data_IF_161467663382
#
_entry.id   IF_161467663382
#
_cell.length_a   1.000
_cell.length_b   1.000
_cell.length_c   1.000
_cell.angle_alpha   90.00
_cell.angle_beta   90.00
_cell.angle_gamma   90.00
#
_symmetry.space_group_name_H-M   'P 1'
#
loop_
_entity.id
_entity.type
_entity.pdbx_description
1 polymer ?
#
# COMPACT_ATOMS: atom_id res chain seq x y z
N UNK A 1 5.33 -0.80 6.08
CA UNK A 1 3.93 -1.02 4.98
C UNK A 1 2.70 -1.80 5.62
N UNK A 2 1.59 -1.51 5.57
CA UNK A 2 0.69 -2.39 6.72
C UNK A 2 0.38 -3.55 6.18
N UNK A 3 0.56 -4.43 7.13
CA UNK A 3 -0.17 -5.77 7.68
C UNK A 3 -1.16 -6.08 8.03
N UNK A 4 -2.06 -7.42 7.72
CA UNK A 4 -3.04 -7.68 8.02
C UNK A 4 -2.62 -8.88 8.62
N UNK A 5 -3.11 -9.57 9.82
CA UNK A 5 -3.14 -10.76 10.14
C UNK A 5 -4.28 -11.18 10.76
N UNK A 6 -5.04 -12.33 10.73
CA UNK A 6 -6.32 -12.76 10.94
C UNK A 6 -6.13 -13.86 11.17
N UNK A 7 -6.55 -14.23 12.39
CA UNK A 7 -6.62 -15.75 12.82
C UNK A 7 -7.36 -15.80 14.40
N UNK A 8 -8.41 -16.75 14.40
CA UNK A 8 -9.10 -16.31 16.08
C UNK A 8 -8.66 -16.71 17.13
N UNK A 9 -6.77 -17.67 17.08
CA UNK A 9 -6.01 -17.69 17.96
C UNK A 9 -5.05 -16.93 18.15
N UNK A 10 -5.38 -16.52 19.53
CA UNK A 10 -4.37 -14.88 19.88
C UNK A 10 -3.00 -15.44 19.85
N UNK A 11 -2.51 -16.92 20.60
CA UNK A 11 -1.02 -17.10 20.76
C UNK A 11 -0.66 -16.78 18.95
N UNK A 12 -1.23 -17.54 17.95
CA UNK A 12 -0.92 -17.36 16.77
C UNK A 12 -1.00 -15.99 15.75
N UNK A 13 -1.55 -15.10 16.14
CA UNK A 13 -1.73 -13.85 16.22
C UNK A 13 -0.57 -13.41 15.90
N UNK A 14 0.16 -13.54 17.92
CA UNK A 14 1.20 -12.57 18.56
C UNK A 14 2.09 -13.57 17.96
N UNK A 15 2.60 -14.76 17.77
CA UNK A 15 3.96 -15.62 17.16
C UNK A 15 4.26 -15.07 15.92
N UNK A 16 2.83 -15.03 14.81
CA UNK A 16 3.09 -14.28 13.78
C UNK A 16 3.70 -12.56 13.41
N UNK A 17 2.55 -12.03 14.71
CA UNK A 17 3.20 -10.44 14.60
C UNK A 17 4.46 -10.36 15.14
N UNK A 18 5.07 -10.97 16.15
CA UNK A 18 6.83 -10.85 16.53
C UNK A 18 7.50 -11.74 15.47
N UNK A 19 7.21 -12.54 14.55
CA UNK A 19 7.81 -12.82 13.35
C UNK A 19 8.06 -11.92 12.71
N UNK A 20 7.13 -11.32 11.87
CA UNK A 20 6.66 -10.34 11.10
C UNK A 20 7.95 -8.94 12.11
N UNK A 21 7.49 -8.65 12.96
CA UNK A 21 8.28 -7.29 13.90
C UNK A 21 10.14 -7.67 13.74
N UNK A 22 10.16 -8.94 14.58
CA UNK A 22 11.70 -9.21 14.04
C UNK A 22 12.20 -9.38 12.79
N UNK A 23 11.93 -9.96 11.73
CA UNK A 23 11.95 -9.61 10.44
C UNK A 23 12.13 -8.39 9.71
N UNK A 24 10.97 -6.99 10.29
CA UNK A 24 10.74 -5.93 9.87
C UNK A 24 12.38 -4.99 10.61
N UNK A 25 13.14 -5.49 12.03
CA UNK A 25 14.36 -4.91 12.88
C UNK A 25 15.66 -5.28 11.51
N UNK A 26 15.39 -6.77 11.40
CA UNK A 26 16.86 -7.67 10.76
C UNK A 26 17.15 -6.37 9.45
N UNK A 27 15.64 -6.38 8.59
CA UNK A 27 15.90 -5.81 7.19
C UNK A 27 15.37 -4.38 7.07
N UNK A 28 15.23 -3.67 8.53
CA UNK A 28 15.38 -1.91 8.27
C UNK A 28 13.90 -1.70 7.59
N UNK A 29 13.14 -2.43 7.82
CA UNK A 29 11.17 -2.22 7.69
C UNK A 29 10.35 -1.57 8.61
N UNK A 30 9.78 -0.86 8.33
CA UNK A 30 8.48 -0.39 9.20
C UNK A 30 7.07 -1.39 8.95
N UNK A 31 6.90 -1.64 9.83
CA UNK A 31 5.72 -2.55 9.56
C UNK A 31 4.12 -2.00 10.36
N UNK A 32 3.31 -1.96 10.21
CA UNK A 32 2.13 -1.23 10.89
C UNK A 32 1.12 -2.66 10.67
N UNK A 33 0.81 -3.48 12.23
CA UNK A 33 0.62 -4.80 12.00
C UNK A 33 -0.71 -4.39 12.64
N UNK A 34 -2.38 -4.64 12.06
CA UNK A 34 -3.83 -4.82 12.37
C UNK A 34 -4.07 -5.90 12.47
N UNK A 35 -4.34 -6.95 13.91
CA UNK A 35 -4.82 -7.71 13.76
C UNK A 35 -6.30 -7.78 13.92
N UNK A 36 -7.16 -9.08 13.38
CA UNK A 36 -8.86 -9.11 13.59
C UNK A 36 -8.59 -10.81 14.13
N UNK A 37 -9.77 -11.22 14.89
CA UNK A 37 -9.89 -12.22 15.30
C UNK A 37 -10.64 -13.46 13.93
N UNK A 38 -11.72 -12.70 13.39
CA UNK A 38 -12.68 -13.20 12.68
C UNK A 38 -12.26 -12.68 10.73
N UNK A 39 -13.36 -14.05 10.07
CA UNK A 39 -13.25 -13.03 9.13
C UNK A 39 -14.22 -12.08 7.90
N UNK A 40 -15.17 -12.28 9.58
CA UNK A 40 -16.69 -11.72 8.89
C UNK A 40 -16.09 -10.26 9.87
N UNK A 41 -15.12 -9.68 10.72
CA UNK A 41 -14.57 -8.63 11.04
C UNK A 41 -14.13 -7.89 10.26
N UNK A 42 -12.65 -8.38 9.41
CA UNK A 42 -12.56 -8.35 8.80
C UNK A 42 -12.83 -8.02 7.44
N UNK A 43 -14.34 -8.47 7.00
CA UNK A 43 -14.48 -8.27 5.97
C UNK A 43 -15.20 -7.15 6.01
N UNK A 44 -15.87 -6.56 7.08
CA UNK A 44 -16.68 -5.08 7.29
C UNK A 44 -15.40 -4.13 7.19
N UNK A 45 -14.24 -4.42 7.54
CA UNK A 45 -13.37 -2.94 7.78
C UNK A 45 -12.80 -2.55 6.44
N UNK A 46 -13.53 -1.98 5.47
CA UNK A 46 -13.08 -1.70 4.09
C UNK A 46 -11.99 -0.73 4.14
N UNK A 47 -11.86 0.74 5.39
CA UNK A 47 -10.29 1.15 5.04
C UNK A 47 -9.41 0.49 5.26
N UNK A 48 -9.21 -0.31 6.29
CA UNK A 48 -8.02 -1.20 6.47
C UNK A 48 -8.02 -2.04 5.04
N UNK A 49 -8.33 -2.73 4.88
CA UNK A 49 -8.25 -3.17 3.71
C UNK A 49 -7.80 -2.53 2.39
N UNK A 50 -8.72 -1.34 2.46
CA UNK A 50 -7.84 -0.14 1.46
C UNK A 50 -6.81 -0.05 1.41
N UNK A 51 -6.24 0.16 2.95
CA UNK A 51 -4.92 0.75 3.55
C UNK A 51 -4.00 -0.33 3.18
N UNK A 52 -4.50 -2.39 3.28
CA UNK A 52 -3.66 -2.97 3.37
C UNK A 52 -2.71 -3.37 2.57
N UNK A 53 -1.03 -3.70 2.43
CA UNK A 53 -0.51 -3.81 1.40
C UNK A 53 -0.33 -5.45 1.41
N UNK A 54 -0.37 -6.35 2.65
CA UNK A 54 -0.30 -7.63 2.42
C UNK A 54 -1.07 -8.25 3.94
N UNK A 55 -1.82 -9.58 3.46
CA UNK A 55 -2.93 -9.57 4.20
C UNK A 55 -2.12 -11.40 4.51
N UNK A 56 -2.15 -11.58 6.02
CA UNK A 56 -1.67 -13.13 6.73
C UNK A 56 -2.98 -13.83 7.21
N UNK A 57 -3.49 -14.95 6.43
CA UNK A 57 -5.09 -14.93 6.74
C UNK A 57 -5.19 -16.55 7.40
N UNK A 58 -5.57 -16.73 8.85
CA UNK A 58 -5.55 -18.13 8.47
C UNK A 58 -6.91 -19.29 8.33
N UNK A 59 -6.53 -20.32 7.79
CA UNK A 59 -7.76 -21.14 7.31
C UNK A 59 -8.91 -21.40 8.37
N UNK A 60 -8.33 -21.82 9.14
CA UNK A 60 -9.30 -22.56 10.36
C UNK A 60 -9.61 -21.82 11.45
N UNK A 61 -10.58 -20.52 10.75
CA UNK A 61 -11.31 -19.86 12.07
C UNK A 61 -12.66 -20.29 12.23
N UNK A 62 -13.24 -20.26 13.61
CA UNK A 62 -14.35 -19.95 13.77
C UNK A 62 -15.52 -19.06 12.99
N UNK A 63 -16.38 -19.83 12.54
CA UNK A 63 -17.71 -18.67 11.52
C UNK A 63 -17.22 -18.67 9.98
N UNK A 64 -16.71 -17.37 9.29
CA UNK A 64 -16.05 -17.70 8.19
C UNK A 64 -14.69 -18.56 7.93
N UNK A 65 -14.52 -19.25 7.65
CA UNK A 65 -13.38 -19.87 7.35
C UNK A 65 -12.46 -18.91 6.72
N UNK A 66 -10.67 -18.96 6.11
CA UNK A 66 -10.14 -18.31 5.87
C UNK A 66 -10.14 -18.51 4.18
N UNK A 67 -10.49 -19.30 3.90
CA UNK A 67 -10.46 -19.61 2.25
C UNK A 67 -11.78 -18.86 1.63
N UNK A 68 -12.82 -18.74 2.36
CA UNK A 68 -13.88 -17.99 2.02
C UNK A 68 -13.57 -16.32 2.37
N UNK A 69 -13.18 -15.95 3.21
CA UNK A 69 -12.69 -14.66 3.68
C UNK A 69 -11.94 -13.98 2.44
N UNK A 70 -10.95 -15.61 2.09
CA UNK A 70 -9.86 -15.03 0.90
C UNK A 70 -10.61 -14.53 -0.17
N UNK A 71 -11.67 -15.70 -0.63
CA UNK A 71 -12.14 -15.02 -1.79
C UNK A 71 -13.14 -13.98 -2.23
N UNK A 72 -14.20 -13.46 -0.69
CA UNK A 72 -14.86 -12.01 -0.54
C UNK A 72 -13.52 -11.45 -0.69
N UNK A 73 -12.70 -10.79 -0.21
CA UNK A 73 -11.32 -10.02 -0.08
C UNK A 73 -11.04 -10.03 -1.51
N UNK A 74 -10.44 -11.49 -2.50
CA UNK A 74 -9.82 -10.62 -3.10
C UNK A 74 -10.97 -10.57 -4.31
N UNK A 75 -11.88 -10.62 -4.45
CA UNK A 75 -13.68 -9.84 -5.38
C UNK A 75 -13.16 -8.87 -5.41
N UNK A 76 -13.26 -8.07 -4.55
CA UNK A 76 -12.76 -6.40 -4.33
C UNK A 76 -11.67 -6.14 -4.15
N UNK A 77 -10.52 -7.01 -4.08
CA UNK A 77 -9.15 -6.69 -3.93
C UNK A 77 -8.23 -7.69 -4.63
N UNK A 78 -8.33 -7.51 -5.83
CA UNK A 78 -7.57 -8.94 -6.62
C UNK A 78 -6.14 -8.85 -6.62
N UNK A 79 -5.79 -7.56 -6.27
CA UNK A 79 -4.42 -7.11 -6.62
C UNK A 79 -3.58 -7.40 -4.85
N UNK A 80 -4.32 -7.26 -3.95
CA UNK A 80 -3.57 -7.59 -2.67
C UNK A 80 -3.26 -8.83 -2.03
N UNK A 81 -1.96 -8.87 -2.09
CA UNK A 81 -1.36 -10.09 -1.77
C UNK A 81 -2.16 -10.93 0.05
N UNK A 82 -2.73 -12.21 -0.74
CA UNK A 82 -3.21 -13.09 0.82
C UNK A 82 -1.86 -14.36 0.91
N UNK A 83 -1.20 -13.95 2.39
CA UNK A 83 -0.70 -15.34 2.78
C UNK A 83 -1.81 -16.09 3.28
N UNK A 84 -2.10 -17.34 2.83
CA UNK A 84 -2.52 -18.36 3.98
C UNK A 84 -1.88 -18.85 4.94
N UNK A 85 -2.05 -18.87 6.39
CA UNK A 85 -1.43 -19.77 7.73
C UNK A 85 -2.26 -20.51 7.81
N UNK A 86 -1.71 -21.71 7.87
CA UNK A 86 -2.80 -23.00 9.01
C UNK A 86 -1.63 -24.16 9.16
N UNK A 87 -2.01 -25.04 10.87
CA UNK A 87 -1.87 -25.86 11.23
C UNK A 87 -1.97 -27.35 10.21
N UNK A 88 -2.69 -26.86 8.73
CA UNK A 88 -2.87 -28.20 7.58
C UNK A 88 -2.62 -28.14 6.77
N UNK A 89 -1.71 -29.61 6.24
CA UNK A 89 -1.18 -29.13 4.64
C UNK A 89 -2.20 -29.66 3.75
N UNK A 90 -3.07 -30.33 3.98
CA UNK A 90 -4.06 -30.78 3.03
C UNK A 90 -5.07 -29.07 2.38
N UNK A 91 -5.23 -28.34 2.90
CA UNK A 91 -5.84 -26.67 2.35
C UNK A 91 -4.77 -26.58 1.25
N UNK A 92 -3.68 -26.50 1.29
CA UNK A 92 -2.86 -26.03 0.22
C UNK A 92 -3.28 -26.22 -1.40
N UNK A 93 -4.30 -27.01 -1.77
CA UNK A 93 -4.58 -27.30 -3.25
C UNK A 93 -5.68 -26.44 -2.70
N UNK A 94 -6.63 -26.32 -1.85
CA UNK A 94 -7.77 -24.92 -2.06
C UNK A 94 -7.31 -23.61 -1.68
N UNK A 95 -6.07 -23.36 -1.39
CA UNK A 95 -5.16 -22.15 -1.18
C UNK A 95 -5.32 -21.43 -3.28
N UNK A 96 -4.51 -22.13 -4.08
CA UNK A 96 -4.39 -22.12 -5.54
C UNK A 96 -6.22 -21.82 -6.00
N UNK A 97 -7.63 -22.03 -5.41
CA UNK A 97 -8.21 -22.11 -5.96
C UNK A 97 -8.54 -20.46 -5.33
N UNK A 98 -8.16 -19.88 -4.73
CA UNK A 98 -8.34 -18.22 -4.36
C UNK A 98 -7.23 -17.63 -4.70
N UNK A 99 -6.26 -17.81 -4.75
CA UNK A 99 -5.44 -17.01 -6.15
C UNK A 99 -4.17 -16.73 -4.45
N UNK A 100 -4.18 -17.72 -3.37
CA UNK A 100 -3.22 -17.20 -2.42
C UNK A 100 -1.83 -16.79 -3.05
N UNK A 101 -1.17 -15.75 -2.98
CA UNK A 101 -0.13 -15.23 -3.19
C UNK A 101 0.97 -16.56 -2.51
N UNK A 102 0.94 -17.06 -1.09
CA UNK A 102 1.59 -18.16 -0.51
C UNK A 102 0.76 -18.67 0.24
N UNK A 103 1.36 -20.15 0.79
CA UNK A 103 0.62 -21.02 1.47
C UNK A 103 2.19 -21.27 2.63
N UNK A 104 1.78 -21.27 3.79
CA UNK A 104 2.90 -21.15 5.18
C UNK A 104 1.57 -22.21 6.34
N UNK A 105 2.26 -22.89 6.76
CA UNK A 105 2.51 -23.84 7.74
C UNK A 105 2.81 -23.37 9.27
N UNK A 106 1.59 -23.30 10.35
CA UNK A 106 2.21 -23.02 11.42
C UNK A 106 3.56 -23.58 11.85
N UNK A 107 3.63 -24.67 11.96
CA UNK A 107 4.51 -25.35 12.88
C UNK A 107 5.95 -25.12 11.94
N UNK A 108 6.26 -24.43 11.25
CA UNK A 108 7.48 -23.86 10.33
C UNK A 108 7.45 -22.38 9.61
N UNK A 109 6.50 -22.17 10.55
CA UNK A 109 6.30 -20.49 10.42
C UNK A 109 7.85 -19.57 10.93
N UNK A 110 8.30 -19.77 12.03
CA UNK A 110 9.87 -19.44 12.32
C UNK A 110 11.09 -19.36 10.92
N UNK A 111 10.49 -21.15 10.22
CA UNK A 111 11.59 -21.23 9.18
C UNK A 111 11.59 -20.67 7.74
N UNK A 112 10.14 -20.79 7.33
CA UNK A 112 9.67 -19.95 5.98
C UNK A 112 9.17 -18.83 6.20
N UNK A 113 9.05 -17.75 7.53
CA UNK A 113 8.87 -16.67 7.05
C UNK A 113 9.40 -15.45 6.95
N UNK A 114 10.64 -15.64 6.42
CA UNK A 114 12.03 -14.51 5.82
C UNK A 114 12.21 -14.88 5.00
N UNK A 115 11.70 -15.97 4.34
CA UNK A 115 12.03 -16.29 2.88
C UNK A 115 10.56 -15.62 2.34
N UNK A 116 9.28 -16.35 2.58
CA UNK A 116 8.37 -15.53 2.43
C UNK A 116 7.87 -14.34 2.02
N UNK A 117 8.41 -13.49 3.07
CA UNK A 117 8.63 -12.57 3.19
C UNK A 117 9.31 -11.33 2.22
N UNK A 118 10.78 -11.95 2.05
CA UNK A 118 11.74 -11.62 0.77
C UNK A 118 11.26 -11.54 -0.39
N UNK A 119 10.35 -12.38 -0.73
CA UNK A 119 9.49 -13.10 -2.16
C UNK A 119 8.59 -12.40 -2.43
N UNK A 120 7.75 -11.57 -1.34
CA UNK A 120 6.50 -11.21 -1.36
C UNK A 120 6.97 -9.26 -1.50
N UNK A 121 7.97 -8.78 -0.53
CA UNK A 121 8.37 -7.56 -1.09
C UNK A 121 9.07 -7.28 -2.29
N UNK A 122 9.80 -8.44 -3.04
CA UNK A 122 10.69 -8.05 -4.23
C UNK A 122 9.16 -8.29 -5.03
N UNK A 123 8.08 -9.04 -5.08
CA UNK A 123 7.09 -9.11 -5.84
C UNK A 123 5.94 -7.36 -5.85
N UNK A 124 5.88 -7.11 -4.66
CA UNK A 124 5.36 -5.91 -4.34
C UNK A 124 6.03 -5.10 -4.78
N UNK A 125 7.58 -4.67 -4.70
CA UNK A 125 8.37 -4.04 -5.09
C UNK A 125 8.59 -3.95 -7.01
N UNK A 126 8.40 -5.08 -7.29
CA UNK A 126 8.69 -5.15 -8.71
C UNK A 126 7.83 -4.43 -9.48
N UNK A 127 6.33 -4.48 -8.66
CA UNK A 127 5.28 -3.72 -9.60
C UNK A 127 5.14 -2.46 -9.24
N UNK A 128 6.01 -1.75 -8.14
CA UNK A 128 5.76 -0.36 -7.71
C UNK A 128 6.63 0.47 -9.05
N UNK A 129 6.21 1.35 -9.51
CA UNK A 129 6.62 2.46 -10.18
C UNK A 129 7.70 3.07 -9.56
N UNK A 130 8.94 3.17 -9.68
CA UNK A 130 10.06 3.24 -9.84
C UNK A 130 10.66 5.05 -10.01
N UNK A 131 10.82 6.08 -9.59
CA UNK A 131 11.38 7.42 -9.97
C UNK A 131 12.85 7.53 -10.01
N UNK A 132 13.64 7.22 -10.58
CA UNK A 132 15.11 7.45 -10.46
C UNK A 132 15.67 8.52 -10.86
N UNK A 133 15.97 9.55 -10.14
CA UNK A 133 16.77 11.04 -10.60
C UNK A 133 17.73 11.15 -9.56
N UNK A 134 18.66 12.23 -9.95
CA UNK A 134 19.54 12.96 -9.68
C UNK A 134 18.86 13.95 -8.85
N UNK A 135 18.88 13.52 -7.25
CA UNK A 135 18.26 14.67 -6.15
C UNK A 135 19.60 15.50 -5.93
N UNK A 136 19.47 16.63 -5.19
CA UNK A 136 20.80 17.38 -4.74
C UNK A 136 21.33 16.71 -3.73
N UNK A 137 20.62 15.75 -3.01
CA UNK A 137 21.15 14.66 -1.97
C UNK A 137 22.24 13.59 -2.55
N UNK A 138 22.01 13.44 -3.79
CA UNK A 138 22.39 12.72 -4.93
C UNK A 138 21.51 11.28 -5.40
N UNK A 139 21.97 10.33 -6.12
CA UNK A 139 21.17 9.32 -7.36
C UNK A 139 20.33 8.65 -5.89
N UNK A 140 18.87 8.96 -6.23
CA UNK A 140 17.89 8.36 -5.67
C UNK A 140 16.52 7.73 -6.10
N UNK A 141 16.39 6.45 -5.44
CA UNK A 141 15.01 5.56 -5.89
C UNK A 141 13.92 5.87 -5.23
N UNK A 142 12.84 6.78 -5.62
CA UNK A 142 11.88 6.82 -4.57
C UNK A 142 10.80 5.91 -5.71
N UNK A 143 10.04 5.31 -4.88
CA UNK A 143 8.98 4.64 -5.57
C UNK A 143 7.62 5.86 -5.62
N UNK A 144 6.66 5.93 -6.75
CA UNK A 144 5.99 6.88 -6.62
C UNK A 144 4.79 6.63 -5.78
N UNK A 145 4.50 5.66 -5.13
CA UNK A 145 3.47 5.38 -3.96
C UNK A 145 3.69 5.90 -2.75
N UNK A 146 5.13 6.21 -2.61
CA UNK A 146 5.84 6.82 -1.02
C UNK A 146 5.57 8.80 -1.35
N UNK A 147 5.79 9.29 -2.57
CA UNK A 147 5.79 10.33 -3.01
C UNK A 147 4.41 11.06 -2.58
N UNK A 148 4.21 12.07 -1.73
CA UNK A 148 2.43 12.21 -1.49
C UNK A 148 2.13 13.40 -2.54
N UNK A 149 3.21 14.68 -2.60
CA UNK A 149 3.07 15.86 -3.38
C UNK A 149 4.60 16.51 -3.75
N UNK A 150 4.66 16.99 -4.87
CA UNK A 150 5.82 17.52 -4.99
C UNK A 150 5.54 19.40 -5.60
N UNK A 151 6.12 19.99 -5.08
CA UNK A 151 6.02 21.33 -4.59
C UNK A 151 7.14 22.20 -5.28
N UNK A 152 6.62 23.32 -6.22
CA UNK A 152 8.32 24.18 -6.83
C UNK A 152 8.36 25.06 -5.34
N UNK A 153 9.00 25.20 -5.22
CA UNK A 153 10.15 26.03 -4.51
C UNK A 153 11.37 27.14 -4.67
N UNK A 154 10.96 27.96 -5.02
CA UNK A 154 12.27 29.09 -5.71
C UNK A 154 12.58 28.34 -6.96
N UNK A 155 13.48 27.59 -7.24
CA UNK A 155 14.12 27.02 -8.67
C UNK A 155 14.37 25.60 -8.36
N UNK A 156 13.28 24.89 -7.02
CA UNK A 156 13.70 23.39 -7.02
C UNK A 156 12.36 22.57 -7.14
N UNK A 157 12.35 21.80 -7.49
CA UNK A 157 11.23 21.20 -7.02
C UNK A 157 11.13 20.05 -5.78
N UNK A 158 10.74 20.25 -4.62
CA UNK A 158 10.69 19.65 -3.63
C UNK A 158 9.42 18.60 -3.32
N UNK A 159 10.39 17.36 -3.22
CA UNK A 159 9.66 16.21 -2.64
C UNK A 159 9.29 15.83 -1.81
N UNK A 160 7.71 15.69 -1.11
CA UNK A 160 7.41 15.10 0.08
C UNK A 160 6.87 14.15 -0.22
N UNK A 161 7.25 12.88 0.68
CA UNK A 161 7.36 11.68 0.69
C UNK A 161 7.07 11.31 2.29
N UNK A 162 6.51 10.38 2.31
CA UNK A 162 6.43 9.27 3.71
C UNK A 162 8.01 9.25 4.61
N UNK A 163 9.41 9.23 3.94
CA UNK A 163 10.21 9.13 4.56
C UNK A 163 11.49 10.39 4.60
N UNK A 164 10.61 11.90 4.22
CA UNK A 164 11.17 12.70 4.16
C UNK A 164 11.18 13.58 3.17
N UNK A 165 11.99 14.69 2.63
CA UNK A 165 11.98 15.56 1.56
C UNK A 165 13.23 15.43 0.72
N UNK A 166 13.17 15.38 -0.65
CA UNK A 166 14.16 15.56 -1.35
C UNK A 166 13.73 16.39 -2.23
N UNK A 167 15.01 17.29 -2.70
CA UNK A 167 14.82 18.22 -3.74
C UNK A 167 16.01 17.91 -5.58
N UNK A 168 15.15 18.58 -6.26
CA UNK A 168 15.31 18.39 -7.74
C UNK A 168 15.77 19.29 -8.25
N UNK A 169 16.95 19.96 -9.52
CA UNK A 169 17.05 21.06 -10.46
C UNK A 169 15.86 20.64 -11.57
N UNK A 170 14.48 20.17 -11.18
CA UNK A 170 14.35 19.19 -13.25
C UNK A 170 12.45 20.37 -12.98
N UNK A 171 12.60 20.46 -14.38
CA UNK A 171 11.33 21.52 -14.49
C UNK A 171 9.68 20.46 -14.01
N UNK A 172 9.20 21.04 -13.57
CA UNK A 172 7.72 20.42 -12.83
C UNK A 172 6.51 19.71 -14.02
N UNK A 173 7.22 20.01 -15.28
CA UNK A 173 6.32 19.96 -16.18
C UNK A 173 6.98 18.15 -16.66
N UNK A 174 8.48 18.38 -16.61
CA UNK A 174 9.28 17.24 -17.16
C UNK A 174 8.51 16.04 -15.50
N UNK A 175 8.43 16.23 -14.53
CA UNK A 175 8.05 15.42 -13.48
C UNK A 175 6.89 14.99 -13.68
N UNK A 176 5.92 16.30 -14.26
CA UNK A 176 4.60 15.68 -14.67
C UNK A 176 4.39 14.44 -15.76
N UNK A 177 5.29 14.52 -16.54
CA UNK A 177 5.42 13.82 -17.92
C UNK A 177 5.82 11.87 -17.23
N UNK A 178 6.95 12.31 -16.29
CA UNK A 178 7.71 11.11 -15.96
C UNK A 178 7.05 10.03 -15.07
N UNK A 179 5.93 11.36 -14.56
CA UNK A 179 4.90 10.63 -13.10
C UNK A 179 3.33 10.38 -13.67
N UNK A 180 3.54 10.46 -15.15
CA UNK A 180 2.54 10.39 -15.66
C UNK A 180 1.58 8.70 -16.32
N UNK A 181 0.11 8.50 -15.98
CA UNK A 181 0.21 7.39 -15.39
C UNK A 181 0.29 6.54 -14.00
N UNK A 182 1.16 7.18 -13.10
CA UNK A 182 1.29 7.08 -11.88
C UNK A 182 0.58 7.37 -11.22
N UNK A 183 -0.84 8.33 -11.18
CA UNK A 183 -1.64 8.39 -10.28
C UNK A 183 -1.56 9.72 -9.65
N UNK A 184 -0.69 10.56 -10.46
CA UNK A 184 -0.45 12.27 -10.10
C UNK A 184 -1.56 12.89 -11.04
N UNK A 185 -1.84 14.40 -10.57
CA UNK A 185 -2.49 15.03 -10.98
C UNK A 185 -1.52 16.82 -10.90
N UNK A 186 -1.53 17.18 -11.89
CA UNK A 186 -1.27 18.67 -11.57
C UNK A 186 -2.36 19.74 -11.23
N UNK A 187 -2.37 19.83 -9.80
CA UNK A 187 -2.90 20.49 -8.89
C UNK A 187 -2.86 22.28 -9.37
N UNK A 188 -1.75 22.82 -9.57
CA UNK A 188 -1.58 24.11 -9.31
C UNK A 188 -0.05 24.05 -10.13
N UNK A 189 0.26 25.07 -10.93
CA UNK A 189 1.24 25.77 -11.51
C UNK A 189 2.67 24.73 -10.83
N UNK A 190 2.64 24.71 -9.42
CA UNK A 190 3.89 24.55 -8.49
C UNK A 190 3.54 23.33 -8.19
N UNK A 191 1.88 22.30 -8.01
CA UNK A 191 2.23 21.22 -7.44
C UNK A 191 1.80 20.39 -8.30
N UNK A 192 2.22 19.07 -8.37
CA UNK A 192 1.90 18.13 -8.77
C UNK A 192 1.56 16.94 -7.45
N UNK A 193 0.25 16.43 -7.13
CA UNK A 193 -0.10 15.84 -6.28
C UNK A 193 -0.40 14.13 -6.43
N UNK A 194 -0.26 13.43 -5.83
CA UNK A 194 -0.43 12.07 -6.07
C UNK A 194 -2.25 11.75 -5.16
N UNK A 195 -2.76 11.40 -6.33
CA UNK A 195 -4.32 11.21 -5.95
C UNK A 195 -4.66 10.35 -4.70
N UNK A 196 -3.68 9.21 -4.72
CA UNK A 196 -3.50 8.29 -3.09
C UNK A 196 -4.13 8.69 -1.93
N UNK A 197 -2.97 10.44 -1.88
CA UNK A 197 -3.26 11.05 -0.62
C UNK A 197 -4.27 12.03 -0.69
N UNK A 198 -5.03 11.97 -1.51
CA UNK A 198 -6.32 12.89 -1.86
C UNK A 198 -7.07 12.17 -0.53
N UNK A 199 -7.58 13.34 0.50
CA UNK A 199 -8.64 12.63 1.06
C UNK A 199 -10.27 13.82 0.52
N UNK A 200 -10.18 14.84 0.25
CA UNK A 200 -10.78 15.85 -0.23
C UNK A 200 -10.86 16.96 -1.34
N UNK A 201 -11.59 17.14 -2.37
CA UNK A 201 -11.54 18.61 -3.31
C UNK A 201 -12.88 19.65 -3.24
N UNK A 202 -12.77 19.90 -2.52
CA UNK A 202 -14.06 21.27 -2.26
C UNK A 202 -13.15 22.37 -2.25
N UNK A 203 -14.64 23.34 -3.08
CA UNK A 203 -14.03 24.94 -2.51
C UNK A 203 -13.07 25.75 -3.28
N UNK A 204 -12.92 24.37 -4.27
CA UNK A 204 -10.92 25.31 -4.91
C UNK A 204 -10.14 24.87 -4.06
N UNK A 205 -9.92 23.71 -3.31
CA UNK A 205 -8.76 23.44 -2.26
C UNK A 205 -8.80 21.84 -2.50
N UNK A 206 -7.76 21.28 -2.67
CA UNK A 206 -7.74 19.59 -1.81
C UNK A 206 -7.18 19.55 -0.44
N UNK A 207 -7.07 18.44 -0.10
CA UNK A 207 -6.89 18.35 1.61
C UNK A 207 -6.15 17.05 1.15
N UNK A 208 -5.12 17.21 1.81
CA UNK A 208 -4.67 15.44 1.74
C UNK A 208 -4.68 14.82 2.96
N UNK A 209 -4.25 13.40 3.06
CA UNK A 209 -4.06 12.32 4.27
C UNK A 209 -3.45 13.12 5.39
N UNK A 210 -2.11 14.25 5.06
CA UNK A 210 -1.44 15.09 5.78
C UNK A 210 -1.87 16.33 6.64
N UNK A 211 -3.03 16.47 5.90
CA UNK A 211 -3.83 17.46 6.42
C UNK A 211 -3.09 19.14 5.55
N UNK A 212 -2.52 18.99 4.68
CA UNK A 212 -1.68 19.47 3.89
C UNK A 212 -2.90 20.48 3.10
N UNK A 213 -3.35 21.44 2.90
CA UNK A 213 -4.48 22.17 1.64
C UNK A 213 -3.40 22.84 0.60
N UNK A 214 -3.88 22.51 -0.34
CA UNK A 214 -3.66 22.87 -1.78
C UNK A 214 -4.32 23.45 -2.75
N UNK A 215 -3.99 24.98 -2.66
CA UNK A 215 -5.43 25.57 -3.72
C UNK A 215 -5.11 24.71 -4.97
N UNK A 216 -6.50 24.75 -6.13
CA UNK A 216 -6.88 24.32 -7.16
C UNK A 216 -7.44 25.99 -8.15
N UNK A 217 -6.89 26.25 -8.74
CA UNK A 217 -7.26 27.05 -9.74
C UNK A 217 -8.66 27.29 -10.05
N UNK A 218 -9.23 28.02 -10.24
CA UNK A 218 -10.60 27.64 -11.21
C UNK A 218 -10.67 27.01 -12.49
N UNK A 219 -9.39 27.91 -13.01
CA UNK A 219 -9.43 26.88 -14.71
C UNK A 219 -8.98 25.52 -14.72
N UNK A 220 -8.51 25.15 -13.25
CA UNK A 220 -7.75 23.54 -13.44
C UNK A 220 -9.04 22.25 -12.80
N UNK A 221 -9.82 23.29 -12.07
CA UNK A 221 -10.19 22.81 -10.87
C UNK A 221 -11.40 21.15 -11.54
N UNK A 222 -12.13 22.23 -12.40
CA UNK A 222 -13.58 20.74 -13.23
C UNK A 222 -12.15 19.49 -13.94
N UNK A 223 -10.69 19.84 -14.28
CA UNK A 223 -10.12 18.61 -14.68
C UNK A 223 -9.81 18.06 -13.70
N UNK A 224 -8.93 18.32 -12.77
CA UNK A 224 -8.98 18.12 -11.29
C UNK A 224 -9.77 17.18 -10.80
N UNK A 225 -10.54 17.93 -10.54
CA UNK A 225 -11.85 16.66 -10.19
C UNK A 225 -12.09 15.51 -10.84
N UNK A 226 -12.41 15.76 -12.02
CA UNK A 226 -12.53 14.76 -13.16
C UNK A 226 -11.09 13.63 -12.86
N UNK A 227 -9.99 14.01 -12.88
CA UNK A 227 -9.25 13.02 -13.19
C UNK A 227 -9.15 12.68 -11.81
N UNK A 228 -9.60 12.79 -10.64
CA UNK A 228 -9.64 11.75 -9.45
C UNK A 228 -10.42 10.81 -9.39
N UNK A 229 -11.94 11.83 -9.96
CA UNK A 229 -12.91 11.12 -10.15
C UNK A 229 -13.11 9.40 -11.20
N UNK A 230 -12.11 9.56 -11.61
CA UNK A 230 -11.51 8.57 -12.58
C UNK A 230 -10.62 7.36 -11.97
N UNK A 231 -9.88 8.01 -11.06
CA UNK A 231 -8.88 7.12 -10.30
C UNK A 231 -9.63 6.41 -9.38
N UNK A 232 -10.26 6.85 -8.86
CA UNK A 232 -11.65 6.51 -7.81
C UNK A 232 -11.89 5.66 -8.20
N UNK A 233 -12.27 5.38 -9.40
CA UNK A 233 -13.75 4.64 -9.79
C UNK A 233 -12.57 3.17 -10.82
N UNK A 234 -11.29 3.69 -10.66
CA UNK A 234 -10.24 3.05 -11.57
C UNK A 234 -9.79 1.42 -10.39
N UNK A 235 -10.09 2.14 -8.98
CA UNK A 235 -9.49 1.26 -7.55
C UNK A 235 -10.91 0.38 -7.34
#
# INVERSE_FOLDING_TARGET
MNIIICDDRIDDRKNLSDLLSDYGEKKNYEFAITEYESGEQLCEEQSALEACQLLFLDINMQGMDGLKTAMRIKEKYPKLPVVLVTAYMNYALDGYKVKASRFLLKDNLADTIEECMDDLIAEINKNRRILESRFVEGTIKLYADDIIYIETELHKNVFYTEKGTFQIYKKLDELENELKNMGFVRAHLSFLVNMRYITKISGYVMTLTTGKKIPVPKARYAQVKREYMLYKGEE
#
